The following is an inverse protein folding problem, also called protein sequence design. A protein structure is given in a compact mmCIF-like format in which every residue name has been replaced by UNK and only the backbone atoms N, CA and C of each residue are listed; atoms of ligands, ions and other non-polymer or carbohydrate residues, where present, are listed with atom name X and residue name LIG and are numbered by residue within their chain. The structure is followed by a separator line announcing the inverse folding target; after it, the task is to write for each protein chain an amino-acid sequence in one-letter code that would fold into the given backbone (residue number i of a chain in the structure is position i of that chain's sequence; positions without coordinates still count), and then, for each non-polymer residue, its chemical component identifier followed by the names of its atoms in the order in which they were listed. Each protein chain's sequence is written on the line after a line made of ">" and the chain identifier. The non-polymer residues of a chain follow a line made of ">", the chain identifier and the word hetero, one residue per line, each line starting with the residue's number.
data_IF_583925299860
#
_entry.id   IF_583925299860
#
_cell.length_a   1.000
_cell.length_b   1.000
_cell.length_c   1.000
_cell.angle_alpha   90.00
_cell.angle_beta   90.00
_cell.angle_gamma   90.00
#
_symmetry.space_group_name_H-M   'P 1'
#
loop_
_entity.id
_entity.type
_entity.pdbx_description
1 polymer ?
#
# COMPACT_ATOMS: atom_id res chain seq x y z
N UNK A 1 -16.75 -23.39 0.61
CA UNK A 1 -15.96 -22.32 0.18
C UNK A 1 -16.12 -21.02 0.47
N UNK A 2 -14.98 -20.54 0.87
CA UNK A 2 -14.93 -19.20 1.42
C UNK A 2 -15.25 -18.36 0.45
N UNK A 3 -14.58 -18.44 -1.03
CA UNK A 3 -14.54 -17.54 -2.05
C UNK A 3 -16.52 -17.60 -2.78
N UNK A 4 -16.94 -18.31 -2.19
CA UNK A 4 -18.19 -18.52 -2.43
C UNK A 4 -19.18 -17.83 -1.16
N UNK A 5 -18.41 -17.55 -0.33
CA UNK A 5 -19.40 -16.42 0.93
C UNK A 5 -19.09 -14.73 0.53
N UNK A 6 -18.17 -14.76 -0.67
CA UNK A 6 -17.79 -13.33 -0.83
C UNK A 6 -18.46 -12.80 -2.35
N UNK A 7 -19.16 -11.57 -2.04
CA UNK A 7 -19.75 -11.08 -3.31
C UNK A 7 -18.47 -10.32 -4.20
N UNK A 8 -17.50 -10.44 -4.15
CA UNK A 8 -16.18 -9.83 -4.62
C UNK A 8 -15.70 -10.88 -5.19
N UNK A 9 -15.41 -10.62 -6.87
CA UNK A 9 -14.41 -11.71 -7.49
C UNK A 9 -13.17 -11.49 -7.52
N UNK A 10 -12.78 -12.86 -6.95
CA UNK A 10 -11.17 -13.24 -6.60
C UNK A 10 -10.62 -14.03 -7.65
N UNK A 11 -9.36 -13.42 -7.99
CA UNK A 11 -8.39 -14.23 -8.74
C UNK A 11 -7.36 -14.86 -8.14
N UNK A 12 -7.21 -16.14 -8.43
CA UNK A 12 -6.21 -16.83 -7.75
C UNK A 12 -5.08 -17.31 -9.02
N UNK A 13 -3.68 -16.83 -8.41
CA UNK A 13 -3.02 -17.22 -9.27
C UNK A 13 -2.03 -18.28 -8.32
N UNK A 14 -1.16 -19.28 -8.73
CA UNK A 14 -0.19 -20.05 -7.95
C UNK A 14 1.10 -20.21 -8.81
N UNK A 15 2.00 -19.75 -7.63
CA UNK A 15 3.54 -19.92 -8.31
C UNK A 15 4.05 -20.77 -7.44
N UNK A 16 5.07 -21.88 -8.19
CA UNK A 16 5.84 -22.92 -7.68
C UNK A 16 7.20 -22.38 -6.77
N UNK A 17 7.53 -21.24 -6.87
CA UNK A 17 9.04 -20.70 -6.05
C UNK A 17 8.99 -19.37 -5.94
N UNK A 18 9.77 -19.15 -4.97
CA UNK A 18 10.04 -17.56 -4.91
C UNK A 18 10.56 -16.46 -6.15
N UNK A 19 10.95 -17.35 -6.78
CA UNK A 19 11.55 -16.30 -7.61
C UNK A 19 10.54 -16.40 -8.50
N UNK A 20 9.70 -17.06 -8.84
CA UNK A 20 8.17 -16.88 -10.37
C UNK A 20 7.42 -15.83 -9.52
N UNK A 21 7.48 -15.90 -7.73
CA UNK A 21 6.74 -14.79 -7.51
C UNK A 21 7.37 -13.61 -7.18
N UNK A 22 8.50 -13.21 -7.44
CA UNK A 22 8.88 -12.45 -8.07
C UNK A 22 8.87 -11.52 -8.56
N UNK A 23 9.36 -12.42 -9.73
CA UNK A 23 8.81 -12.13 -11.46
C UNK A 23 7.01 -11.96 -11.76
N UNK A 24 6.36 -12.50 -11.01
CA UNK A 24 5.22 -11.84 -11.46
C UNK A 24 4.87 -10.66 -10.41
N UNK A 25 5.31 -10.51 -9.43
CA UNK A 25 5.36 -9.41 -8.80
C UNK A 25 5.86 -7.82 -9.39
N UNK A 26 6.87 -8.21 -9.91
CA UNK A 26 7.09 -7.29 -10.61
C UNK A 26 6.53 -6.50 -11.66
N UNK A 27 5.80 -7.35 -12.07
CA UNK A 27 4.43 -6.73 -13.20
C UNK A 27 3.08 -6.52 -12.66
N UNK A 28 2.82 -7.09 -11.77
CA UNK A 28 1.83 -6.92 -11.21
C UNK A 28 1.72 -6.69 -9.42
N UNK A 29 0.44 -6.53 -8.91
CA UNK A 29 0.47 -6.21 -7.65
C UNK A 29 -0.89 -6.71 -7.37
N UNK A 30 -0.67 -8.19 -6.57
CA UNK A 30 -1.17 -8.83 -5.82
C UNK A 30 -1.68 -8.32 -4.66
N UNK A 31 -3.31 -8.59 -4.40
CA UNK A 31 -3.71 -7.85 -3.08
C UNK A 31 -2.92 -8.62 -1.56
N UNK A 32 -3.39 -10.07 -1.81
CA UNK A 32 -2.94 -10.91 -1.13
C UNK A 32 -1.96 -12.04 -1.39
N UNK A 33 -0.70 -11.98 -0.74
CA UNK A 33 0.00 -13.30 -1.18
C UNK A 33 -0.05 -14.07 -0.05
N UNK A 34 -0.22 -15.76 -0.13
CA UNK A 34 -0.71 -16.77 0.52
C UNK A 34 1.08 -17.47 0.61
N UNK A 35 2.40 -17.47 1.56
CA UNK A 35 3.31 -17.45 1.16
C UNK A 35 4.16 -18.70 2.05
N UNK A 36 4.35 -19.91 1.29
CA UNK A 36 4.91 -21.00 2.24
C UNK A 36 6.45 -20.24 2.77
N UNK A 37 6.93 -20.59 3.80
CA UNK A 37 8.44 -20.08 3.91
C UNK A 37 9.08 -21.57 3.92
N UNK A 38 9.14 -22.38 4.17
CA UNK A 38 9.80 -23.62 3.63
C UNK A 38 9.56 -24.67 1.76
N UNK A 39 10.25 -23.39 1.07
CA UNK A 39 10.24 -23.92 -0.06
C UNK A 39 11.96 -23.98 -0.87
N UNK A 40 11.96 -24.83 -2.05
CA UNK A 40 13.45 -24.89 -2.24
C UNK A 40 13.58 -24.08 -3.12
N UNK A 41 15.26 -23.33 -2.89
CA UNK A 41 15.86 -22.41 -3.60
C UNK A 41 15.90 -21.34 -2.93
N UNK A 42 15.22 -20.27 -2.76
CA UNK A 42 14.97 -19.03 -2.65
C UNK A 42 13.50 -18.96 -1.11
N UNK A 43 13.49 -19.15 -0.06
CA UNK A 43 12.77 -19.43 0.87
C UNK A 43 11.91 -18.33 1.07
N UNK A 44 10.65 -18.48 1.56
CA UNK A 44 9.58 -17.49 1.44
C UNK A 44 9.84 -16.28 2.49
N UNK A 45 10.80 -16.14 3.62
CA UNK A 45 10.80 -15.27 4.24
C UNK A 45 11.92 -14.31 3.63
N UNK A 46 12.97 -14.72 2.89
CA UNK A 46 13.86 -14.23 1.86
C UNK A 46 12.96 -13.20 0.74
N UNK A 47 12.25 -14.29 0.09
CA UNK A 47 11.05 -13.53 -0.76
C UNK A 47 10.19 -12.66 -0.18
N UNK A 48 10.16 -12.68 0.89
CA UNK A 48 9.24 -11.51 2.02
C UNK A 48 10.12 -10.00 1.55
N UNK A 49 11.39 -10.37 2.28
CA UNK A 49 12.14 -9.27 2.29
C UNK A 49 12.38 -8.98 1.42
N UNK A 50 12.83 -9.15 0.25
CA UNK A 50 12.73 -9.22 -1.02
C UNK A 50 11.79 -8.17 -1.61
N UNK A 51 10.39 -8.99 -1.53
CA UNK A 51 9.12 -7.82 -2.07
C UNK A 51 8.93 -6.81 -1.26
N UNK A 52 9.21 -6.58 0.07
CA UNK A 52 9.44 -5.24 0.91
C UNK A 52 10.47 -4.03 0.11
N UNK A 53 11.71 -4.55 -0.05
CA UNK A 53 12.38 -3.74 -0.88
C UNK A 53 11.89 -3.05 -2.13
N UNK A 54 11.53 -4.13 -2.96
CA UNK A 54 10.52 -3.50 -4.29
C UNK A 54 9.54 -2.63 -3.87
N UNK A 55 9.16 -2.31 -2.30
CA UNK A 55 8.22 -1.34 -2.07
C UNK A 55 7.04 -2.10 -2.44
N UNK A 56 6.58 -3.26 -2.29
CA UNK A 56 5.15 -4.05 -2.77
C UNK A 56 4.69 -4.17 -1.76
N UNK A 57 3.24 -3.66 -1.30
CA UNK A 57 2.07 -3.27 -0.30
C UNK A 57 1.55 -4.69 -0.13
N UNK A 58 1.23 -5.79 -0.71
CA UNK A 58 0.35 -6.64 -1.22
C UNK A 58 0.38 -6.85 0.54
N UNK A 59 -0.71 -7.67 0.98
CA UNK A 59 -0.80 -8.43 2.29
C UNK A 59 -0.14 -9.66 2.16
N UNK A 60 0.76 -10.25 2.96
CA UNK A 60 1.68 -11.53 3.34
C UNK A 60 0.98 -12.18 4.77
N UNK A 61 0.92 -13.17 4.20
CA UNK A 61 0.16 -14.54 5.10
C UNK A 61 0.92 -15.30 4.72
N UNK A 62 1.91 -15.75 5.80
CA UNK A 62 3.11 -16.72 5.85
C UNK A 62 2.11 -18.29 6.44
N UNK A 63 2.41 -19.04 5.42
CA UNK A 63 1.83 -20.98 5.91
C UNK A 63 2.78 -21.57 5.88
N UNK A 64 3.44 -21.92 6.78
CA UNK A 64 4.60 -22.99 7.01
C UNK A 64 4.46 -23.99 8.23
N UNK A 65 5.46 -24.99 8.09
CA UNK A 65 5.62 -25.96 9.02
C UNK A 65 6.57 -26.13 10.21
N UNK A 66 7.11 -24.48 10.32
CA UNK A 66 7.81 -24.27 11.17
C UNK A 66 7.27 -23.01 11.76
N UNK A 67 7.49 -22.97 13.14
CA UNK A 67 7.23 -21.55 14.11
C UNK A 67 8.07 -20.90 14.49
N UNK A 68 9.52 -21.31 14.15
CA UNK A 68 10.47 -20.58 14.24
C UNK A 68 11.18 -19.05 13.47
N UNK A 69 10.24 -18.99 12.62
CA UNK A 69 9.96 -17.82 11.83
C UNK A 69 9.08 -16.83 12.07
N UNK A 70 8.30 -17.41 13.20
CA UNK A 70 6.53 -15.78 13.95
C UNK A 70 7.32 -14.78 14.06
N UNK A 71 8.92 -14.78 14.67
CA UNK A 71 8.88 -13.18 15.40
C UNK A 71 9.86 -12.44 14.18
N UNK A 72 10.66 -13.05 13.07
CA UNK A 72 11.27 -12.48 11.69
C UNK A 72 9.61 -11.80 11.17
N UNK A 73 8.74 -12.81 11.22
CA UNK A 73 7.62 -12.09 10.13
C UNK A 73 6.87 -10.84 10.41
N UNK A 74 7.28 -10.79 11.45
CA UNK A 74 7.09 -9.06 11.87
C UNK A 74 7.93 -8.03 11.08
N UNK A 75 9.21 -8.27 10.86
CA UNK A 75 10.38 -7.40 10.22
C UNK A 75 9.46 -7.31 8.86
N UNK A 76 8.95 -8.15 7.91
CA UNK A 76 8.52 -7.82 6.83
C UNK A 76 6.96 -7.81 6.70
N UNK A 77 6.47 -6.74 8.00
CA UNK A 77 4.82 -6.04 8.10
C UNK A 77 4.15 -7.69 7.37
N UNK A 78 4.25 -8.86 7.90
CA UNK A 78 3.05 -10.14 7.84
C UNK A 78 1.94 -9.84 8.03
N UNK A 79 0.94 -9.88 7.48
CA UNK A 79 -0.62 -9.62 7.96
C UNK A 79 -1.12 -10.70 8.63
N UNK A 80 -0.24 -12.27 8.90
CA UNK A 80 -0.61 -13.23 9.62
C UNK A 80 0.63 -14.82 9.22
N UNK A 81 0.57 -15.43 10.32
CA UNK A 81 1.34 -16.54 9.99
C UNK A 81 0.90 -17.66 10.75
N UNK A 82 0.39 -18.72 9.97
CA UNK A 82 -0.51 -19.87 10.23
C UNK A 82 0.60 -20.89 10.18
N UNK A 83 0.41 -21.75 11.18
CA UNK A 83 0.65 -23.29 10.94
C UNK A 83 0.20 -24.37 10.45
N UNK A 84 0.83 -25.21 9.59
CA UNK A 84 0.27 -26.32 8.81
C UNK A 84 0.35 -27.32 9.82
N UNK A 85 -1.10 -28.44 9.81
CA UNK A 85 -1.96 -27.81 9.05
C UNK A 85 -2.75 -26.90 9.37
N UNK A 86 -3.17 -26.33 8.13
CA UNK A 86 -3.87 -25.17 8.53
C UNK A 86 -5.32 -24.83 8.56
N UNK A 87 -5.79 -24.05 9.39
CA UNK A 87 -7.18 -24.08 9.83
C UNK A 87 -7.87 -22.83 9.25
N UNK A 88 -8.99 -23.73 8.64
CA UNK A 88 -9.18 -23.31 7.60
C UNK A 88 -10.41 -22.01 8.63
N UNK A 89 -10.96 -21.58 9.49
CA UNK A 89 -11.57 -20.63 9.97
C UNK A 89 -10.69 -19.03 10.30
N UNK A 90 -8.99 -20.09 10.78
CA UNK A 90 -8.29 -18.60 11.10
C UNK A 90 -8.13 -18.07 10.02
N UNK A 91 -7.65 -19.09 8.73
CA UNK A 91 -7.40 -18.16 7.60
C UNK A 91 -7.90 -17.77 6.75
N UNK A 92 -9.69 -18.04 7.12
CA UNK A 92 -10.66 -17.17 6.66
C UNK A 92 -10.85 -15.80 7.39
N UNK A 93 -10.69 -15.81 8.58
CA UNK A 93 -10.59 -14.33 9.58
C UNK A 93 -9.39 -13.70 9.03
N UNK A 94 -8.20 -14.09 8.68
CA UNK A 94 -7.01 -13.17 7.93
C UNK A 94 -7.36 -12.68 6.63
N UNK A 95 -7.99 -13.50 5.83
CA UNK A 95 -8.20 -13.05 4.40
C UNK A 95 -9.15 -12.01 4.59
N UNK A 96 -10.50 -12.42 5.32
CA UNK A 96 -11.19 -11.42 5.70
C UNK A 96 -10.88 -9.65 6.34
N UNK A 97 -9.96 -9.95 6.86
CA UNK A 97 -9.28 -8.69 7.51
C UNK A 97 -8.24 -8.14 6.49
N UNK A 98 -7.56 -8.93 5.75
CA UNK A 98 -7.04 -8.33 4.75
C UNK A 98 -7.85 -7.84 3.52
N UNK A 99 -8.76 -8.55 3.42
CA UNK A 99 -9.81 -8.15 1.95
C UNK A 99 -10.46 -6.77 2.60
N UNK A 100 -11.04 -6.44 3.69
CA UNK A 100 -11.60 -5.83 4.28
C UNK A 100 -10.80 -4.40 4.37
N UNK A 101 -9.47 -4.68 4.99
CA UNK A 101 -8.30 -3.19 4.13
C UNK A 101 -8.79 -2.76 2.73
N UNK A 102 -8.52 -3.92 1.58
CA UNK A 102 -8.63 -3.33 0.37
C UNK A 102 -9.94 -3.25 -0.62
N UNK A 103 -11.18 -3.87 0.37
CA UNK A 103 -12.35 -3.73 -0.20
C UNK A 103 -13.28 -2.93 0.22
N UNK A 104 -13.11 -1.67 0.61
CA UNK A 104 -13.63 -0.30 0.92
C UNK A 104 -13.84 0.44 -0.48
N UNK A 105 -14.47 0.47 -1.29
CA UNK A 105 -14.74 1.73 -2.39
C UNK A 105 -14.30 2.42 -1.90
N UNK A 106 -13.90 3.42 -0.30
CA UNK A 106 -14.08 4.47 -0.01
C UNK A 106 -12.13 4.64 -0.80
N UNK A 107 -11.94 3.85 -0.64
CA UNK A 107 -10.77 4.03 -0.68
C UNK A 107 -9.63 4.03 -1.99
N UNK A 108 -10.38 4.38 -3.01
CA UNK A 108 -10.08 4.75 -4.16
C UNK A 108 -10.50 5.76 -4.73
N UNK A 109 -9.65 6.58 -5.99
CA UNK A 109 -10.20 7.85 -6.39
C UNK A 109 -10.26 7.44 -8.13
N UNK A 110 -10.99 7.86 -8.75
CA UNK A 110 -11.44 7.27 -10.43
C UNK A 110 -10.30 9.32 -10.69
N UNK A 111 -9.59 8.61 -11.49
CA UNK A 111 -8.56 9.52 -12.02
C UNK A 111 -9.00 9.75 -13.59
N UNK A 112 -9.14 10.77 -14.17
CA UNK A 112 -9.49 11.32 -15.54
C UNK A 112 -7.95 11.75 -16.27
N UNK A 113 -7.77 10.44 -16.82
CA UNK A 113 -6.13 10.99 -17.62
C UNK A 113 -6.38 11.24 -19.26
N UNK A 114 -5.68 11.24 -20.03
CA UNK A 114 -5.71 10.86 -21.55
C UNK A 114 -6.13 10.52 -22.03
N UNK A 115 -5.98 9.15 -21.50
CA UNK A 115 -6.49 7.55 -21.71
C UNK A 115 -8.07 7.30 -21.43
N UNK A 116 -8.40 7.97 -20.68
CA UNK A 116 -9.74 7.86 -20.03
C UNK A 116 -9.80 8.12 -18.68
N UNK A 117 -10.56 7.37 -17.98
CA UNK A 117 -10.81 6.73 -16.47
C UNK A 117 -10.41 5.75 -16.13
N UNK A 118 -9.06 6.26 -14.98
CA UNK A 118 -8.52 4.78 -14.11
C UNK A 118 -8.79 5.00 -12.91
N UNK A 119 -9.19 3.76 -11.97
CA UNK A 119 -9.55 3.86 -10.96
C UNK A 119 -7.92 3.56 -9.89
N UNK A 120 -7.65 4.59 -9.18
CA UNK A 120 -5.88 4.20 -8.02
C UNK A 120 -6.64 3.69 -6.91
N UNK A 121 -6.38 3.18 -6.20
CA UNK A 121 -6.35 2.69 -4.87
C UNK A 121 -5.12 4.04 -4.15
N UNK A 122 -6.05 4.35 -3.09
CA UNK A 122 -5.70 5.60 -2.40
C UNK A 122 -4.22 5.45 -1.72
N UNK A 123 -4.38 4.47 -1.10
CA UNK A 123 -2.96 3.46 -0.62
C UNK A 123 -1.87 3.66 -1.46
N UNK A 124 -1.93 3.19 -3.09
CA UNK A 124 -1.02 3.40 -3.40
C UNK A 124 -0.67 4.46 -4.16
N UNK A 125 -0.95 5.85 -4.04
CA UNK A 125 -0.63 7.08 -3.71
C UNK A 125 0.07 7.51 -2.87
N UNK A 126 1.43 8.10 -3.25
CA UNK A 126 2.45 8.53 -2.62
C UNK A 126 2.13 10.45 -2.17
N UNK A 127 2.31 10.96 -2.94
CA UNK A 127 1.58 12.25 -3.54
C UNK A 127 1.16 12.47 -4.52
N UNK A 128 0.55 13.68 -4.41
CA UNK A 128 -0.32 14.38 -5.87
C UNK A 128 0.70 15.28 -6.08
N UNK A 129 1.20 15.80 -7.39
CA UNK A 129 1.69 17.47 -7.42
C UNK A 129 1.32 17.96 -8.83
N UNK A 130 0.79 19.58 -8.55
CA UNK A 130 -0.02 20.02 -9.37
C UNK A 130 1.18 20.72 -10.23
N UNK A 131 1.54 20.43 -11.51
CA UNK A 131 2.02 20.53 -12.72
C UNK A 131 1.25 21.45 -13.69
N UNK A 132 1.62 22.38 -14.57
CA UNK A 132 0.78 22.80 -15.68
C UNK A 132 -0.12 22.41 -15.87
N UNK A 133 -1.17 23.45 -15.03
CA UNK A 133 -2.39 22.66 -15.48
C UNK A 133 -2.99 21.04 -15.34
N UNK A 134 -1.81 20.08 -14.69
CA UNK A 134 -2.23 18.79 -14.31
C UNK A 134 -1.73 18.38 -13.44
N UNK A 135 -2.58 17.07 -13.10
CA UNK A 135 -1.60 16.66 -11.56
C UNK A 135 -1.30 15.60 -11.72
N UNK A 136 0.22 15.22 -11.09
CA UNK A 136 0.62 14.23 -11.46
C UNK A 136 0.52 13.34 -10.05
N UNK A 137 -0.10 12.32 -10.50
CA UNK A 137 0.16 11.22 -9.07
C UNK A 137 1.26 10.11 -9.03
N UNK A 138 2.32 10.53 -8.01
CA UNK A 138 3.24 9.51 -7.72
C UNK A 138 2.91 8.22 -6.88
N UNK A 139 3.02 6.96 -7.82
CA UNK A 139 2.70 5.69 -6.86
C UNK A 139 4.28 5.38 -6.24
N UNK A 140 3.43 4.66 -5.44
CA UNK A 140 4.83 3.82 -4.83
C UNK A 140 5.60 2.55 -5.64
N UNK A 141 5.00 1.92 -6.65
CA UNK A 141 5.49 1.29 -7.74
C UNK A 141 6.36 1.85 -8.25
N UNK A 142 6.79 3.15 -8.35
CA UNK A 142 7.46 4.55 -8.87
C UNK A 142 6.85 5.45 -10.13
N UNK A 143 5.65 4.55 -10.66
CA UNK A 143 5.06 5.37 -11.75
C UNK A 143 4.13 6.76 -11.63
N UNK A 144 4.39 7.59 -12.35
CA UNK A 144 3.57 8.51 -12.51
C UNK A 144 2.60 8.65 -13.29
N UNK A 145 1.45 8.92 -12.77
CA UNK A 145 0.13 9.18 -13.78
C UNK A 145 -0.13 10.96 -14.07
N UNK A 146 -0.49 10.68 -15.01
CA UNK A 146 -0.97 12.26 -15.57
C UNK A 146 -2.37 12.28 -15.50
N UNK A 147 -2.79 13.40 -14.56
CA UNK A 147 -4.71 13.26 -14.41
C UNK A 147 -4.96 14.99 -15.15
N UNK A 148 -6.10 14.77 -15.62
CA UNK A 148 -6.51 15.91 -16.27
C UNK A 148 -7.50 16.74 -14.85
N UNK A 149 -7.18 18.04 -14.61
CA UNK A 149 -8.19 18.70 -13.94
C UNK A 149 -7.08 19.53 -12.46
N UNK A 150 -7.24 19.35 -11.56
CA UNK A 150 -6.96 20.90 -10.99
C UNK A 150 -6.80 20.12 -9.34
N UNK A 151 -5.53 19.82 -8.57
CA UNK A 151 -5.18 19.99 -7.13
C UNK A 151 -6.50 19.90 -6.39
N UNK A 152 -7.37 21.00 -6.48
CA UNK A 152 -8.72 21.66 -5.65
C UNK A 152 -9.48 19.81 -5.66
N UNK A 153 -9.67 19.45 -6.76
CA UNK A 153 -10.49 18.48 -7.30
C UNK A 153 -10.41 17.38 -6.58
N UNK A 154 -9.27 17.36 -6.20
CA UNK A 154 -8.49 16.20 -5.57
C UNK A 154 -8.47 16.58 -3.93
N UNK A 155 -8.28 17.29 -3.59
CA UNK A 155 -8.24 17.91 -1.88
C UNK A 155 -9.93 17.76 -1.52
N UNK A 156 -10.24 17.96 -1.62
CA UNK A 156 -11.68 17.13 -1.66
C UNK A 156 -11.94 15.92 -1.08
N UNK A 157 -11.31 14.81 -1.92
CA UNK A 157 -11.38 13.57 -1.98
C UNK A 157 -10.42 13.09 -1.41
N UNK A 158 -9.23 13.22 -1.14
CA UNK A 158 -8.20 13.05 -0.20
C UNK A 158 -7.92 14.02 0.68
N UNK A 159 -8.89 13.40 2.22
CA UNK A 159 -8.56 14.04 3.34
C UNK A 159 -8.18 13.73 4.64
N UNK A 160 -7.97 14.18 5.29
CA UNK A 160 -6.93 13.87 6.37
C UNK A 160 -7.29 12.34 6.99
N UNK A 161 -8.33 12.48 7.43
CA UNK A 161 -9.44 11.19 7.91
C UNK A 161 -8.82 10.12 6.70
N UNK A 162 -8.65 10.04 5.56
CA UNK A 162 -8.38 9.26 4.29
C UNK A 162 -6.85 9.34 4.81
N UNK A 163 -5.80 9.60 5.45
CA UNK A 163 -4.59 9.73 5.76
C UNK A 163 -3.83 11.02 4.21
N UNK A 164 -4.25 11.81 4.31
CA UNK A 164 -3.63 12.67 3.00
C UNK A 164 -3.49 14.05 3.92
N UNK A 165 -2.45 14.96 3.67
CA UNK A 165 -2.54 15.88 3.89
C UNK A 165 -1.71 17.12 2.80
N UNK A 166 -2.72 18.24 2.28
CA UNK A 166 -2.10 19.06 2.16
C UNK A 166 -0.96 19.92 2.31
N UNK A 167 0.01 20.11 2.06
CA UNK A 167 1.12 20.64 3.22
C UNK A 167 1.87 21.72 2.30
N UNK A 168 1.85 21.93 1.07
CA UNK A 168 1.78 22.46 -0.30
C UNK A 168 0.92 23.20 -0.98
N UNK A 169 0.66 24.47 -1.39
CA UNK A 169 -0.29 24.95 -2.46
C UNK A 169 -0.09 23.69 -3.90
N UNK A 170 0.76 23.32 -3.62
CA UNK A 170 1.01 21.96 -5.17
C UNK A 170 1.18 21.04 -4.93
N UNK A 171 1.30 20.88 -3.52
CA UNK A 171 1.30 19.00 -3.45
C UNK A 171 0.43 18.77 -2.16
N UNK A 172 -0.42 17.51 -2.36
CA UNK A 172 -1.25 16.63 -1.32
C UNK A 172 -0.19 15.26 -1.23
N UNK A 173 0.29 15.03 0.15
CA UNK A 173 0.66 14.11 0.40
C UNK A 173 0.22 12.98 1.16
N UNK A 174 0.33 11.61 1.02
CA UNK A 174 -0.25 10.38 1.79
C UNK A 174 0.66 10.30 3.26
N UNK A 175 0.21 10.26 3.89
CA UNK A 175 0.94 10.61 5.38
C UNK A 175 1.91 9.44 5.16
N UNK A 176 1.11 8.16 5.41
CA UNK A 176 2.09 6.98 5.92
C UNK A 176 3.09 6.60 4.61
N UNK A 177 3.18 7.46 3.74
CA UNK A 177 4.29 7.33 2.78
C UNK A 177 5.13 8.89 3.51
N UNK A 178 5.37 9.14 3.97
CA UNK A 178 6.17 10.26 4.67
C UNK A 178 7.42 9.39 5.91
N UNK A 179 8.78 9.44 5.25
CA UNK A 179 9.80 8.81 5.88
C UNK A 179 10.03 9.53 7.16
N UNK A 180 10.26 10.69 7.38
CA UNK A 180 10.40 11.65 8.13
C UNK A 180 10.29 13.11 7.50
N UNK A 181 10.07 14.00 8.61
CA UNK A 181 9.99 15.55 8.29
C UNK A 181 10.64 16.18 8.95
N UNK A 182 10.86 17.88 8.75
CA UNK A 182 10.64 18.55 9.73
C UNK A 182 9.98 19.86 9.71
N UNK A 183 10.11 21.29 10.12
CA UNK A 183 9.25 21.98 10.00
C UNK A 183 9.09 22.94 8.61
N UNK A 184 9.88 22.28 7.67
CA UNK A 184 9.87 23.14 6.18
C UNK A 184 10.01 22.11 5.36
N UNK A 185 10.32 20.87 5.57
CA UNK A 185 9.92 19.96 4.08
C UNK A 185 9.43 18.56 4.98
N UNK A 186 9.04 17.78 4.24
CA UNK A 186 9.07 16.21 4.18
C UNK A 186 9.71 15.60 3.23
N UNK A 187 10.12 14.46 3.47
CA UNK A 187 10.61 13.11 2.63
C UNK A 187 9.94 12.33 2.53
N UNK A 188 9.92 11.34 1.19
CA UNK A 188 9.30 10.31 1.21
C UNK A 188 9.46 9.23 1.32
N UNK A 189 8.94 7.75 1.45
CA UNK A 189 10.03 6.77 0.83
C UNK A 189 10.71 6.25 -0.08
N UNK A 190 10.45 7.15 -0.86
CA UNK A 190 10.90 7.14 -2.15
C UNK A 190 12.05 8.51 -2.49
N UNK A 191 12.43 8.81 -1.57
CA UNK A 191 12.94 9.98 -1.30
C UNK A 191 12.96 11.14 -2.04
N UNK A 192 11.57 11.28 -2.61
CA UNK A 192 11.40 12.79 -2.82
C UNK A 192 11.17 13.80 -1.73
N UNK A 193 11.64 14.96 -1.70
CA UNK A 193 11.87 15.87 -0.64
C UNK A 193 10.19 16.87 -1.11
N UNK A 194 9.67 17.08 -0.23
CA UNK A 194 8.42 18.39 -0.58
C UNK A 194 8.67 18.59 0.44
N UNK A 195 8.34 20.74 -0.07
CA UNK A 195 7.96 21.64 1.17
C UNK A 195 7.28 21.90 1.36
N UNK A 196 6.76 22.13 3.06
CA UNK A 196 5.84 22.11 3.64
C UNK A 196 5.81 23.78 4.04
N UNK A 197 4.69 24.66 3.33
CA UNK A 197 4.19 25.64 3.43
C UNK A 197 4.18 26.54 4.64
N UNK A 198 4.82 27.56 4.68
CA UNK A 198 5.06 28.25 5.84
C UNK A 198 3.36 28.58 6.42
N UNK A 199 3.31 28.18 8.06
CA UNK A 199 2.10 27.97 8.82
C UNK A 199 1.35 26.67 8.87
N UNK A 200 1.83 26.04 7.85
CA UNK A 200 1.38 24.10 7.94
C UNK A 200 2.30 23.55 8.61
N UNK A 201 3.36 23.73 9.21
CA UNK A 201 4.30 22.56 9.94
C UNK A 201 3.63 22.31 10.94
N UNK A 202 2.94 22.77 12.03
CA UNK A 202 2.08 22.56 13.42
C UNK A 202 1.00 21.60 12.53
N UNK A 203 -0.23 22.02 12.07
CA UNK A 203 -1.19 21.00 11.22
C UNK A 203 -0.97 20.00 10.54
N UNK A 204 0.25 19.64 10.06
CA UNK A 204 0.52 18.46 9.26
C UNK A 204 1.30 17.64 10.11
N UNK A 205 1.59 18.59 11.46
CA UNK A 205 2.28 17.29 12.49
C UNK A 205 1.43 16.61 13.45
N UNK A 206 0.30 17.73 14.04
CA UNK A 206 -0.75 17.44 14.06
C UNK A 206 -1.70 16.55 13.68
N UNK A 207 -2.06 16.27 12.51
CA UNK A 207 -2.57 15.85 11.43
C UNK A 207 -1.67 14.61 11.70
N UNK A 208 -0.49 14.57 11.19
CA UNK A 208 0.41 13.68 10.95
C UNK A 208 -0.03 12.46 12.60
N UNK A 209 0.72 12.91 13.32
CA UNK A 209 0.39 11.96 14.98
C UNK A 209 -0.97 11.43 14.83
N UNK A 210 -2.01 12.45 14.76
CA UNK A 210 -3.56 12.15 14.78
C UNK A 210 -4.16 10.92 13.97
N UNK A 211 -3.57 10.48 12.96
CA UNK A 211 -3.50 9.45 11.63
C UNK A 211 -2.86 8.43 12.22
N UNK A 212 -1.12 8.54 12.24
CA UNK A 212 -0.89 7.59 12.51
C UNK A 212 -0.42 6.57 13.68
N UNK A 213 -1.11 7.32 14.81
CA UNK A 213 -1.21 6.70 16.43
C UNK A 213 -2.88 6.57 16.66
N UNK A 214 -3.60 6.77 15.58
CA UNK A 214 -4.84 6.76 15.83
C UNK A 214 -5.21 4.83 16.46
N UNK A 215 -5.40 5.21 17.91
CA UNK A 215 -5.92 3.35 18.42
C UNK A 215 -7.46 2.57 17.54
#
# INVERSE_FOLDING_TARGET
>A
DWKAAISTPISVKTMESGDKLLEYCAKNSPDVILLDIMMPLLNGMDAARELREHNLISKIIFLTTSPEFAIESYDVDASGYLLKPVDREKLYKLLDKCLSAVSKPADSITVHTAFGYQNVLMHHIEFLEAQNKKVILALYDGKRLEAIGKLSDYEKLLTVEKGFFKCHRSYIVYMPAVEHFSATELVTKSGTKISISRGLSKSFQDAYFSFMFKE
#
